data_IF_593071859222
#
_entry.id   IF_593071859222
#
_cell.length_a   1.000
_cell.length_b   1.000
_cell.length_c   1.000
_cell.angle_alpha   90.00
_cell.angle_beta   90.00
_cell.angle_gamma   90.00
#
_symmetry.space_group_name_H-M   'P 1'
#
loop_
_entity.id
_entity.type
_entity.pdbx_description
1 polymer ?
#
# COMPACT_ATOMS: atom_id res chain seq x y z
N UNK A 1 14.52 7.93 8.89
CA UNK A 1 13.55 7.22 8.72
C UNK A 1 12.92 7.10 7.57
N UNK A 2 12.69 5.54 7.07
CA UNK A 2 12.45 4.64 5.42
C UNK A 2 10.67 5.03 5.53
N UNK A 3 10.76 4.97 3.96
CA UNK A 3 9.25 5.62 3.82
C UNK A 3 8.56 4.40 2.85
N UNK A 4 7.84 4.45 3.15
CA UNK A 4 6.78 2.77 2.02
C UNK A 4 5.67 4.06 1.23
N UNK A 5 5.85 4.04 -0.40
CA UNK A 5 4.60 4.48 -1.17
C UNK A 5 4.42 3.13 -1.81
N UNK A 6 2.80 3.32 -1.60
CA UNK A 6 1.94 2.06 -2.22
C UNK A 6 0.94 2.42 -3.17
N UNK A 7 0.18 1.67 -4.03
CA UNK A 7 -0.32 1.96 -4.79
C UNK A 7 -1.45 0.87 -5.50
N UNK A 8 -2.41 0.77 -6.04
CA UNK A 8 -3.33 -0.20 -6.62
C UNK A 8 -3.83 0.17 -7.80
N UNK A 9 -4.11 -0.86 -8.82
CA UNK A 9 -4.38 -0.62 -10.10
C UNK A 9 -5.66 -1.32 -10.75
N UNK A 10 -6.62 -0.78 -10.90
CA UNK A 10 -8.04 -1.88 -11.99
C UNK A 10 -7.90 -1.17 -13.22
N UNK A 11 -7.49 -2.18 -14.06
CA UNK A 11 -8.37 -2.31 -15.91
C UNK A 11 -9.90 -1.79 -15.69
N UNK A 12 -10.91 -2.08 -14.88
CA UNK A 12 -11.59 -1.91 -14.67
C UNK A 12 -12.64 -2.18 -13.36
N UNK A 13 -13.27 -1.26 -13.16
CA UNK A 13 -13.50 -1.30 -11.53
C UNK A 13 -15.24 -2.06 -11.36
N UNK A 14 -15.37 -3.45 -11.07
CA UNK A 14 -13.71 -4.04 -11.30
C UNK A 14 -13.45 -4.44 -12.48
N UNK A 15 -11.97 -5.68 -12.36
CA UNK A 15 -11.28 -6.25 -13.35
C UNK A 15 -9.84 -6.41 -12.79
N UNK A 16 -9.02 -6.80 -14.16
CA UNK A 16 -8.02 -7.50 -13.45
C UNK A 16 -7.01 -6.13 -12.96
N UNK A 17 -6.65 -6.61 -11.81
CA UNK A 17 -6.21 -5.66 -10.84
C UNK A 17 -4.76 -5.84 -10.34
N UNK A 18 -3.95 -5.26 -9.61
CA UNK A 18 -2.57 -5.43 -9.59
C UNK A 18 -2.02 -4.69 -8.27
N UNK A 19 -1.16 -4.24 -7.78
CA UNK A 19 -0.58 -3.67 -6.82
C UNK A 19 0.84 -3.26 -6.79
N UNK A 20 1.68 -2.52 -6.74
CA UNK A 20 2.77 -2.32 -5.90
C UNK A 20 3.11 -1.30 -5.11
N UNK A 21 4.62 -1.01 -4.70
CA UNK A 21 5.07 -0.43 -3.60
C UNK A 21 6.66 -0.11 -3.48
N UNK A 22 6.86 0.74 -3.08
CA UNK A 22 8.48 0.93 -3.18
C UNK A 22 8.81 1.60 -1.91
N UNK A 23 9.76 0.77 -1.11
CA UNK A 23 10.41 1.85 0.15
C UNK A 23 12.12 2.18 -0.08
N UNK A 24 11.84 3.20 0.88
CA UNK A 24 13.00 3.86 1.02
C UNK A 24 13.50 3.73 1.77
N UNK A 25 14.80 4.06 1.97
CA UNK A 25 15.85 4.38 3.27
C UNK A 25 15.96 5.97 3.76
N UNK A 26 16.27 6.33 4.61
CA UNK A 26 16.84 7.58 5.44
C UNK A 26 17.33 8.91 3.98
N UNK A 27 18.27 7.81 3.29
CA UNK A 27 18.94 8.36 2.59
C UNK A 27 18.18 8.52 0.99
N UNK A 28 16.30 8.41 0.86
CA UNK A 28 15.63 8.42 -0.24
C UNK A 28 16.86 7.48 -1.47
N UNK A 29 16.99 6.16 -0.77
CA UNK A 29 17.83 5.01 -1.67
C UNK A 29 16.71 4.30 -1.56
N UNK A 30 15.81 3.52 -2.93
CA UNK A 30 15.37 2.56 -2.70
C UNK A 30 15.74 1.11 -2.07
N UNK A 31 15.37 0.43 -1.16
CA UNK A 31 15.79 -0.64 -0.58
C UNK A 31 14.97 -1.70 -0.93
N UNK A 32 13.52 -1.56 -1.40
CA UNK A 32 12.81 -3.02 -1.33
C UNK A 32 11.76 -2.28 -2.50
N UNK A 33 11.32 -2.85 -3.78
CA UNK A 33 9.99 -3.17 -4.40
C UNK A 33 9.50 -3.59 -4.43
N UNK A 34 8.11 -3.97 -4.78
CA UNK A 34 7.39 -5.40 -4.69
C UNK A 34 5.66 -5.08 -5.73
N UNK A 35 5.63 -5.99 -6.33
CA UNK A 35 4.50 -5.75 -7.27
C UNK A 35 3.77 -7.43 -7.48
N UNK A 36 2.20 -7.05 -7.52
CA UNK A 36 1.46 -8.53 -8.00
C UNK A 36 0.38 -8.51 -8.57
N UNK A 37 -0.04 -9.12 -9.39
CA UNK A 37 -1.18 -9.44 -10.37
C UNK A 37 -2.39 -10.20 -9.14
N UNK A 38 -3.23 -9.60 -8.80
CA UNK A 38 -4.16 -10.17 -8.26
C UNK A 38 -5.67 -10.64 -8.67
N UNK A 39 -5.59 -10.56 -10.08
CA UNK A 39 -6.60 -11.01 -10.82
C UNK A 39 -7.77 -9.84 -10.89
N UNK A 40 -9.54 -10.49 -11.10
CA UNK A 40 -10.45 -9.42 -10.65
C UNK A 40 -10.12 -8.66 -9.56
N UNK A 41 -10.00 -7.52 -9.63
CA UNK A 41 -10.67 -7.10 -7.60
C UNK A 41 -11.34 -5.71 -8.19
N UNK A 42 -11.93 -4.53 -7.33
CA UNK A 42 -11.49 -3.44 -7.21
C UNK A 42 -10.64 -2.69 -6.94
N UNK A 43 -10.39 -1.42 -7.24
CA UNK A 43 -9.11 -0.36 -7.08
C UNK A 43 -9.47 -0.52 -5.30
N UNK A 44 -10.18 -0.05 -4.49
CA UNK A 44 -9.90 -0.27 -3.13
C UNK A 44 -9.42 -1.57 -2.67
N UNK A 45 -9.92 -3.06 -3.37
CA UNK A 45 -9.37 -4.18 -2.84
C UNK A 45 -7.20 -4.17 -2.80
N UNK A 46 -7.26 -3.38 -4.47
CA UNK A 46 -5.81 -3.41 -4.58
C UNK A 46 -5.24 -2.33 -3.73
N UNK A 47 -5.94 -1.28 -3.40
CA UNK A 47 -5.35 -0.40 -2.67
C UNK A 47 -4.79 -0.78 -1.66
N UNK A 48 -5.52 -1.95 -0.84
CA UNK A 48 -5.33 -2.13 0.20
C UNK A 48 -4.30 -3.16 0.72
N UNK A 49 -4.30 -4.13 -0.30
CA UNK A 49 -3.66 -4.82 -0.88
C UNK A 49 -2.44 -4.53 -1.05
N UNK A 50 -1.75 -3.46 -1.49
CA UNK A 50 -0.75 -3.13 -1.81
C UNK A 50 0.04 -2.42 -0.35
N UNK A 51 -1.19 -1.78 0.12
CA UNK A 51 -0.02 -1.16 2.32
C UNK A 51 -0.34 -2.46 2.65
N UNK A 52 -1.31 -3.78 2.65
CA UNK A 52 -0.14 -4.98 3.58
C UNK A 52 0.72 -5.14 3.31
N UNK A 53 1.05 -5.67 1.73
CA UNK A 53 1.99 -6.07 1.22
C UNK A 53 3.18 -5.05 1.94
N UNK A 54 3.26 -4.09 1.38
CA UNK A 54 4.09 -3.23 1.56
C UNK A 54 4.69 -3.70 3.56
N UNK A 55 3.72 -3.21 4.16
CA UNK A 55 3.57 -3.05 5.94
C UNK A 55 4.49 -4.36 6.12
N UNK A 56 3.93 -5.38 5.60
CA UNK A 56 4.72 -6.99 5.82
C UNK A 56 5.82 -7.20 5.14
N UNK A 57 6.30 -5.95 4.24
CA UNK A 57 7.99 -5.95 3.60
C UNK A 57 8.74 -5.17 5.10
N UNK A 58 7.84 -4.31 5.52
CA UNK A 58 8.70 -3.38 6.13
C UNK A 58 8.95 -4.12 7.62
N UNK A 59 8.05 -5.10 8.27
CA UNK A 59 8.27 -5.83 9.19
C UNK A 59 9.12 -6.97 8.74
N UNK A 60 9.15 -7.94 8.08
CA UNK A 60 9.91 -8.68 7.70
C UNK A 60 11.10 -8.00 7.40
N UNK A 61 11.49 -6.69 7.16
CA UNK A 61 12.92 -6.05 6.84
C UNK A 61 12.87 -5.16 8.64
N UNK A 62 12.85 -5.69 9.33
CA UNK A 62 12.83 -5.49 10.91
C UNK A 62 13.11 -3.22 11.22
N UNK A 63 11.95 -2.64 10.20
CA UNK A 63 12.17 -1.27 9.83
C UNK A 63 10.69 -0.98 11.17
N UNK A 64 11.49 0.00 11.87
CA UNK A 64 10.87 0.17 13.21
C UNK A 64 10.42 1.69 12.78
N UNK A 65 10.74 2.11 12.39
CA UNK A 65 9.94 4.13 12.20
C UNK A 65 9.81 4.32 10.35
N UNK A 66 8.43 4.19 10.37
CA UNK A 66 7.95 4.79 9.31
C UNK A 66 6.80 5.28 8.05
N UNK A 67 7.10 6.49 7.56
CA UNK A 67 6.08 7.05 6.89
C UNK A 67 5.73 6.35 5.81
N UNK A 68 4.78 6.50 5.24
CA UNK A 68 3.88 5.70 4.75
C UNK A 68 3.00 6.66 3.87
N UNK A 69 2.93 6.46 2.62
CA UNK A 69 2.56 7.86 1.58
C UNK A 69 1.35 6.48 0.94
N UNK A 70 0.40 7.05 0.44
CA UNK A 70 -0.48 6.61 -0.72
C UNK A 70 -1.93 7.68 -1.63
N UNK A 71 -2.08 7.45 -2.59
CA UNK A 71 -2.91 8.18 -3.15
C UNK A 71 -4.38 8.26 -3.22
N UNK A 72 -4.73 6.71 -2.51
CA UNK A 72 -6.13 6.59 -2.04
C UNK A 72 -6.35 7.16 -0.74
N UNK A 73 -7.22 8.48 -0.55
CA UNK A 73 -7.57 9.31 0.52
C UNK A 73 -8.78 8.16 1.01
N UNK A 74 -9.51 7.60 0.76
CA UNK A 74 -10.05 6.67 1.14
C UNK A 74 -9.17 5.03 2.78
N UNK A 75 -8.51 4.62 1.93
CA UNK A 75 -7.37 3.61 2.11
C UNK A 75 -6.81 4.84 3.59
N UNK A 76 -6.36 5.63 3.46
CA UNK A 76 -5.51 6.02 4.59
C UNK A 76 -6.48 6.81 5.75
N UNK A 77 -7.51 7.42 5.45
CA UNK A 77 -8.46 7.61 6.45
C UNK A 77 -8.96 6.68 7.11
N UNK A 78 -9.32 5.34 6.65
CA UNK A 78 -9.37 4.52 7.39
C UNK A 78 -8.98 3.60 8.15
N UNK A 79 -7.65 3.37 7.53
CA UNK A 79 -6.37 3.10 8.33
C UNK A 79 -5.75 4.22 9.85
N UNK A 80 -5.96 5.48 9.44
CA UNK A 80 -6.14 6.43 10.38
C UNK A 80 -7.06 6.22 11.36
N UNK A 81 -8.00 5.66 11.18
CA UNK A 81 -9.67 5.80 12.38
C UNK A 81 -10.38 6.74 12.13
N UNK A 82 -10.04 7.26 11.14
CA UNK A 82 -11.01 8.90 11.17
C UNK A 82 -12.42 8.57 10.18
N UNK A 83 -12.36 7.43 9.06
CA UNK A 83 -13.49 6.93 8.38
C UNK A 83 -13.71 5.42 8.74
N UNK A 84 -14.94 5.20 9.03
CA UNK A 84 -15.12 3.76 9.09
C UNK A 84 -15.08 3.13 7.88
N UNK A 85 -14.64 1.60 7.80
CA UNK A 85 -14.83 0.22 7.09
C UNK A 85 -16.34 -0.29 6.92
N UNK A 86 -17.12 0.26 6.11
CA UNK A 86 -18.14 -0.45 5.49
C UNK A 86 -18.15 -1.66 4.60
N UNK A 87 -17.15 -1.77 3.84
CA UNK A 87 -17.09 -2.77 2.89
C UNK A 87 -17.21 -4.05 3.07
N UNK A 88 -17.48 -5.09 3.01
CA UNK A 88 -17.14 -6.53 3.06
C UNK A 88 -15.84 -7.34 2.70
N UNK A 89 -15.42 -6.60 1.60
CA UNK A 89 -14.83 -6.58 0.77
C UNK A 89 -13.28 -6.40 1.54
N UNK A 90 -13.95 -5.12 2.01
CA UNK A 90 -12.36 -4.25 2.59
C UNK A 90 -12.29 -4.92 3.98
N UNK A 91 -13.09 -4.77 4.91
CA UNK A 91 -12.88 -5.65 6.73
C UNK A 91 -12.24 -6.83 5.69
N UNK A 92 -12.06 -7.65 5.53
CA UNK A 92 -10.84 -8.61 6.03
C UNK A 92 -9.38 -8.32 5.82
N UNK A 93 -9.20 -7.80 4.54
CA UNK A 93 -7.62 -6.69 4.48
C UNK A 93 -7.92 -5.64 5.48
N UNK A 94 -8.76 -4.72 5.94
CA UNK A 94 -8.67 -3.94 7.00
C UNK A 94 -7.98 -4.45 8.37
N UNK A 95 -8.36 -5.80 8.80
CA UNK A 95 -8.50 -6.44 9.96
C UNK A 95 -6.96 -6.79 10.14
N UNK A 96 -6.52 -7.62 8.83
CA UNK A 96 -5.28 -7.59 8.75
C UNK A 96 -3.96 -6.83 9.21
N UNK A 97 -4.17 -5.35 8.49
CA UNK A 97 -3.75 -4.52 8.55
C UNK A 97 -3.65 -3.97 10.24
N UNK A 98 -4.52 -3.94 10.87
CA UNK A 98 -4.92 -3.91 11.94
C UNK A 98 -4.22 -4.72 13.16
N UNK A 99 -4.41 -5.96 12.68
CA UNK A 99 -3.56 -7.01 13.21
C UNK A 99 -1.88 -7.26 13.06
N UNK A 100 -1.36 -6.68 12.17
CA UNK A 100 -0.22 -6.79 11.90
C UNK A 100 0.24 -5.47 13.12
N UNK A 101 -0.37 -4.05 12.48
CA UNK A 101 0.30 -3.48 13.43
C UNK A 101 0.30 -3.29 14.78
N UNK A 102 -0.97 -4.20 15.57
CA UNK A 102 -1.06 -4.39 16.87
C UNK A 102 0.12 -5.45 17.38
N UNK A 103 0.84 -6.15 16.35
CA UNK A 103 1.64 -7.50 16.36
C UNK A 103 3.22 -6.90 16.54
N UNK A 104 3.23 -6.37 15.56
CA UNK A 104 4.58 -5.66 15.44
C UNK A 104 4.98 -4.50 16.02
N UNK A 105 4.13 -3.50 16.30
CA UNK A 105 4.01 -2.30 17.20
C UNK A 105 5.76 -1.70 16.80
N UNK A 106 5.31 -0.61 15.41
CA UNK A 106 6.14 0.21 14.83
C UNK A 106 6.76 0.89 16.10
N UNK A 107 7.63 1.92 16.44
CA UNK A 107 7.53 2.44 17.48
C UNK A 107 7.42 3.88 16.92
N UNK A 108 7.63 4.01 15.19
CA UNK A 108 6.71 5.27 14.59
C UNK A 108 6.25 4.78 13.46
N UNK A 109 4.86 5.19 13.00
CA UNK A 109 4.53 4.97 12.16
C UNK A 109 3.52 6.09 11.84
N UNK A 110 3.31 6.62 10.55
CA UNK A 110 2.78 8.01 10.03
C UNK A 110 1.77 7.40 8.54
N UNK A 111 0.78 8.03 8.65
CA UNK A 111 -0.09 7.44 7.04
C UNK A 111 -0.14 8.86 7.09
N UNK A 112 0.09 9.21 5.45
CA UNK A 112 -0.22 10.19 4.21
C UNK A 112 -0.84 10.21 3.40
N UNK A 113 -1.62 11.19 2.81
CA UNK A 113 -2.71 10.84 1.81
C UNK A 113 -1.51 12.07 0.61
N UNK A 114 -1.08 11.62 -0.51
CA UNK A 114 -0.67 12.14 -1.60
C UNK A 114 -0.87 12.35 -2.87
N UNK A 115 -0.83 13.16 -3.90
CA UNK A 115 -1.91 13.58 -4.77
C UNK A 115 -0.80 12.46 -6.00
N UNK A 116 -1.54 12.09 -6.38
CA UNK A 116 -1.06 10.99 -7.45
C UNK A 116 0.24 10.99 -8.31
N UNK A 117 0.42 12.61 -8.75
CA UNK A 117 1.88 12.73 -9.39
C UNK A 117 2.97 13.00 -8.70
N UNK A 118 2.47 12.26 -7.27
CA UNK A 118 3.53 12.34 -6.33
C UNK A 118 3.73 10.59 -5.54
N UNK A 119 3.07 9.98 -6.42
CA UNK A 119 3.15 8.56 -6.85
C UNK A 119 3.69 7.73 -7.41
N UNK A 120 4.33 8.07 -8.36
CA UNK A 120 4.76 7.72 -9.82
C UNK A 120 5.21 6.54 -9.76
N UNK A 121 6.23 6.31 -8.73
CA UNK A 121 6.69 4.95 -8.73
C UNK A 121 6.50 3.91 -8.26
N UNK A 122 5.31 3.86 -7.67
CA UNK A 122 4.32 2.92 -7.06
C UNK A 122 3.36 2.39 -8.12
N UNK A 123 2.97 3.39 -9.06
CA UNK A 123 2.27 3.19 -9.93
C UNK A 123 2.62 2.74 -11.22
N UNK A 124 3.81 2.94 -11.48
CA UNK A 124 5.06 1.91 -12.68
C UNK A 124 4.72 0.77 -11.63
N UNK A 125 5.36 0.48 -10.50
CA UNK A 125 5.34 -0.76 -10.23
C UNK A 125 4.11 -2.07 -10.47
N UNK A 126 3.00 -0.76 -9.93
CA UNK A 126 1.48 -1.97 -10.13
C UNK A 126 1.41 -1.86 -11.52
N UNK A 127 2.04 -1.01 -12.84
CA UNK A 127 1.58 -1.34 -14.23
C UNK A 127 2.49 -2.27 -14.24
N UNK A 128 3.78 -2.73 -14.31
CA UNK A 128 4.41 -3.87 -14.65
C UNK A 128 3.73 -4.87 -13.45
N UNK A 129 3.24 -5.25 -12.98
CA UNK A 129 2.28 -6.70 -12.50
C UNK A 129 1.66 -6.74 -13.90
N UNK A 130 1.10 -6.20 -14.65
CA UNK A 130 0.20 -6.54 -16.11
C UNK A 130 1.19 -6.70 -17.46
N UNK A 131 2.64 -6.86 -16.79
CA UNK A 131 3.36 -7.19 -18.24
C UNK A 131 3.56 -6.01 -18.80
N UNK A 132 3.07 -4.55 -18.03
CA UNK A 132 3.17 -3.70 -19.49
C UNK A 132 4.77 -2.97 -19.55
N UNK A 133 5.35 -2.03 -20.12
CA UNK A 133 6.79 -2.02 -20.79
C UNK A 133 6.94 -0.11 -20.33
N UNK A 134 7.78 -0.13 -19.21
CA UNK A 134 7.50 1.19 -18.99
C UNK A 134 8.46 1.98 -19.45
#
# INVERSE_FOLDING_TARGET
MHSLYFDGASRSNPGPSSYGGVIYDENNIEVGTYYDYIGKATNNVAEYLALFAGLKACKDNNIKNLKVYGDSKLVIEQVKGNWNVKSENLKPIYNEIKELLNNYKFEYIEFNHILRRYNKRADELANLAFGDTI
#
